data_IF_325823819923
#
_entry.id   IF_325823819923
#
_cell.length_a   1.000
_cell.length_b   1.000
_cell.length_c   1.000
_cell.angle_alpha   90.00
_cell.angle_beta   90.00
_cell.angle_gamma   90.00
#
_symmetry.space_group_name_H-M   'P 1'
#
loop_
_entity.id
_entity.type
_entity.pdbx_description
1 polymer ?
#
# COMPACT_ATOMS: atom_id res chain seq x y z
N UNK A 1 -5.06 -16.38 -9.04
CA UNK A 1 -5.29 -16.02 -7.79
C UNK A 1 -5.68 -14.89 -6.85
N UNK A 2 -6.26 -13.55 -8.07
CA UNK A 2 -6.51 -12.52 -7.45
C UNK A 2 -7.75 -12.18 -7.59
N UNK A 3 -8.14 -13.36 -8.13
CA UNK A 3 -10.06 -13.51 -8.44
C UNK A 3 -10.72 -13.33 -7.33
N UNK A 4 -10.32 -13.56 -6.35
CA UNK A 4 -10.55 -13.84 -4.87
C UNK A 4 -10.91 -12.09 -4.10
N UNK A 5 -10.23 -11.04 -4.72
CA UNK A 5 -9.65 -9.91 -4.19
C UNK A 5 -11.15 -9.24 -4.51
N UNK A 6 -11.91 -7.95 -4.32
CA UNK A 6 -12.39 -7.50 -4.84
C UNK A 6 -11.67 -6.03 -5.56
N UNK A 7 -13.13 -5.80 -6.13
CA UNK A 7 -12.15 -4.54 -7.26
C UNK A 7 -12.29 -3.44 -6.35
N UNK A 8 -10.73 -2.46 -6.43
CA UNK A 8 -10.00 -1.84 -5.88
C UNK A 8 -10.60 -0.47 -6.65
N UNK A 9 -11.06 0.47 -5.82
CA UNK A 9 -11.19 1.83 -6.42
C UNK A 9 -9.61 2.72 -6.59
N UNK A 10 -9.43 3.85 -7.16
CA UNK A 10 -8.68 4.62 -7.28
C UNK A 10 -8.84 5.42 -6.45
N UNK A 11 -10.09 6.21 -5.62
CA UNK A 11 -9.74 6.33 -4.54
C UNK A 11 -9.65 5.98 -3.27
N UNK A 12 -9.37 4.69 -3.66
CA UNK A 12 -9.14 3.86 -2.05
C UNK A 12 -7.60 4.06 -2.12
N UNK A 13 -7.23 4.09 -3.01
CA UNK A 13 -5.53 3.70 -2.97
C UNK A 13 -4.62 5.33 -2.83
N UNK A 14 -5.61 6.41 -3.14
CA UNK A 14 -5.37 7.38 -3.19
C UNK A 14 -5.42 7.81 -1.69
N UNK A 15 -6.06 7.09 -0.82
CA UNK A 15 -6.67 7.68 0.16
C UNK A 15 -5.62 6.71 1.34
N UNK A 16 -5.06 5.52 0.95
CA UNK A 16 -4.03 4.58 1.23
C UNK A 16 -2.56 5.56 1.28
N UNK A 17 -2.72 6.02 0.37
CA UNK A 17 -0.88 6.88 -0.10
C UNK A 17 -0.97 8.05 1.02
N UNK A 18 -2.41 8.82 1.15
CA UNK A 18 -2.35 10.03 2.20
C UNK A 18 -2.05 9.71 3.74
N UNK A 19 -2.66 8.64 3.78
CA UNK A 19 -2.47 7.83 5.34
C UNK A 19 -1.47 7.19 5.74
N UNK A 20 -0.78 6.14 4.41
CA UNK A 20 0.65 5.66 5.02
C UNK A 20 1.20 5.72 4.10
N UNK A 21 1.78 7.60 3.97
CA UNK A 21 3.08 7.10 2.46
C UNK A 21 4.54 7.15 2.83
N UNK A 22 5.13 6.61 1.05
CA UNK A 22 6.24 6.39 1.60
C UNK A 22 7.21 7.48 2.02
N UNK A 23 8.06 6.83 3.19
CA UNK A 23 8.95 7.96 3.83
C UNK A 23 10.04 7.43 4.44
N UNK A 24 11.45 8.15 4.91
CA UNK A 24 12.30 7.42 5.52
C UNK A 24 11.86 7.80 6.80
N UNK A 25 12.51 6.95 7.74
CA UNK A 25 12.52 6.76 9.24
C UNK A 25 12.92 7.88 9.84
N UNK A 26 12.35 8.32 10.95
CA UNK A 26 12.64 9.38 11.75
C UNK A 26 13.84 9.66 12.32
N UNK A 27 14.87 10.51 12.55
CA UNK A 27 15.58 9.99 13.74
C UNK A 27 15.42 9.47 14.95
N UNK A 28 14.08 9.95 15.37
CA UNK A 28 13.37 9.60 16.86
C UNK A 28 12.77 8.65 17.01
N UNK A 29 12.88 7.72 16.09
CA UNK A 29 11.27 6.67 15.85
C UNK A 29 12.77 5.28 16.26
N UNK A 30 11.84 4.83 17.24
CA UNK A 30 12.41 3.86 17.93
C UNK A 30 12.27 2.60 16.47
N UNK A 31 13.21 1.38 16.50
CA UNK A 31 13.16 0.17 15.95
C UNK A 31 12.01 -0.05 15.57
N UNK A 32 11.05 -0.55 16.60
CA UNK A 32 9.87 -0.72 16.73
C UNK A 32 8.67 -0.57 15.79
N UNK A 33 8.56 1.27 15.91
CA UNK A 33 8.00 1.96 15.13
C UNK A 33 8.71 1.92 13.69
N UNK A 34 9.96 1.55 13.16
CA UNK A 34 10.41 1.83 11.72
C UNK A 34 9.65 0.84 11.11
N UNK A 35 9.90 -0.59 12.05
CA UNK A 35 9.40 -2.07 11.29
C UNK A 35 7.61 -1.79 11.11
N UNK A 36 6.72 -1.66 12.26
CA UNK A 36 5.75 -1.28 12.23
C UNK A 36 5.48 -0.65 10.99
N UNK A 37 5.99 0.67 10.54
CA UNK A 37 5.60 1.40 9.57
C UNK A 37 5.78 0.91 8.26
N UNK A 38 6.77 0.22 8.34
CA UNK A 38 7.20 -0.62 6.87
C UNK A 38 6.32 -1.73 6.92
N UNK A 39 6.18 -2.39 7.96
CA UNK A 39 4.71 -3.56 7.32
C UNK A 39 3.31 -2.56 7.10
N UNK A 40 3.32 -1.51 7.62
CA UNK A 40 1.94 -1.22 6.80
C UNK A 40 1.92 -0.69 5.61
N UNK A 41 3.68 -0.22 5.35
CA UNK A 41 3.74 0.38 4.13
C UNK A 41 3.56 -0.62 2.87
N UNK A 42 4.14 -1.81 3.67
CA UNK A 42 4.20 -2.99 2.46
C UNK A 42 3.00 -3.46 2.00
N UNK A 43 2.05 -3.64 3.78
CA UNK A 43 0.43 -3.65 2.76
C UNK A 43 0.15 -3.21 1.82
N UNK A 44 0.33 -1.71 1.75
CA UNK A 44 -0.08 -0.34 0.84
C UNK A 44 0.34 -0.47 -0.30
N UNK A 45 1.43 -0.93 -0.88
CA UNK A 45 1.83 -1.45 -1.97
C UNK A 45 1.44 -2.92 -2.04
N UNK A 46 0.99 -3.48 -1.36
CA UNK A 46 0.61 -4.91 -2.19
C UNK A 46 -0.50 -4.53 -3.00
N UNK A 47 -1.74 -4.08 -2.10
CA UNK A 47 -3.01 -3.33 -2.58
C UNK A 47 -2.80 -2.27 -4.14
N UNK A 48 -1.80 -1.84 -3.73
CA UNK A 48 -1.74 -1.24 -5.12
C UNK A 48 -1.20 -1.62 -6.37
N UNK A 49 -0.35 -2.80 -6.09
CA UNK A 49 -0.07 -3.61 -7.09
C UNK A 49 -1.43 -4.17 -7.30
N UNK A 50 -2.08 -5.42 -6.44
CA UNK A 50 -3.35 -5.62 -7.29
C UNK A 50 -4.36 -4.42 -7.78
N UNK A 51 -4.29 -3.20 -7.17
CA UNK A 51 -4.89 -2.55 -8.45
C UNK A 51 -4.57 -2.19 -9.77
N UNK A 52 -3.32 -1.73 -9.87
CA UNK A 52 -2.58 -2.13 -11.12
C UNK A 52 -3.00 -2.98 -11.78
N UNK A 53 -3.05 -4.46 -11.34
CA UNK A 53 -3.07 -5.90 -12.02
C UNK A 53 -4.55 -5.45 -12.67
N UNK A 54 -5.64 -5.08 -11.74
CA UNK A 54 -7.02 -5.17 -12.05
C UNK A 54 -7.16 -3.93 -12.90
N UNK A 55 -6.22 -2.79 -13.10
CA UNK A 55 -6.69 -2.04 -14.34
C UNK A 55 -5.51 -2.09 -15.18
N UNK A 56 -4.95 -3.00 -15.80
CA UNK A 56 -3.88 -3.47 -16.47
C UNK A 56 -4.76 -4.37 -17.38
N UNK A 57 -5.66 -4.91 -17.13
CA UNK A 57 -5.28 -6.40 -17.70
C UNK A 57 -5.99 -6.21 -19.12
N UNK A 58 -6.56 -5.18 -19.87
CA UNK A 58 -6.75 -5.19 -20.64
C UNK A 58 -5.89 -4.53 -21.68
N UNK A 59 -4.54 -4.43 -20.76
CA UNK A 59 -3.55 -3.30 -21.92
C UNK A 59 -2.76 -4.88 -22.69
#
# INVERSE_FOLDING_TARGET
>A
MNDEWPYLPAVLIQKLNEVCPERCAKPDETLEQIHNYAGKREMVRFLIKLYEEQNHKEA
#
